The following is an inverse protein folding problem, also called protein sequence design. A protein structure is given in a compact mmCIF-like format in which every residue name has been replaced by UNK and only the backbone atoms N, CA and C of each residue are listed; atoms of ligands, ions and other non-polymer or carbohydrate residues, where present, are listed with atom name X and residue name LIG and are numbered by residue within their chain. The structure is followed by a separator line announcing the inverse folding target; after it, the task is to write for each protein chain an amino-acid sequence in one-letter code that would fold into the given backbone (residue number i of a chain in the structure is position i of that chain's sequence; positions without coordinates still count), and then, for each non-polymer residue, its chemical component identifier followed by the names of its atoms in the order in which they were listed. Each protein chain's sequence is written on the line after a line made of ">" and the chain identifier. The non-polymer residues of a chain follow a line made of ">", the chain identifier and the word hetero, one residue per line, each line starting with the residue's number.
data_IF_168585867094
#
_entry.id   IF_168585867094
#
_cell.length_a   1.000
_cell.length_b   1.000
_cell.length_c   1.000
_cell.angle_alpha   90.00
_cell.angle_beta   90.00
_cell.angle_gamma   90.00
#
_symmetry.space_group_name_H-M   'P 1'
#
loop_
_entity.id
_entity.type
_entity.pdbx_description
1 polymer ?
#
# COMPACT_ATOMS: atom_id res chain seq x y z
N UNK A 1 -56.99 -30.80 53.19
CA UNK A 1 -57.54 -30.90 51.89
C UNK A 1 -56.49 -30.76 50.89
N UNK A 2 -55.17 -30.60 50.85
CA UNK A 2 -54.01 -29.88 49.84
C UNK A 2 -53.59 -31.25 49.57
N UNK A 3 -53.41 -32.55 49.77
CA UNK A 3 -52.49 -33.35 49.52
C UNK A 3 -52.81 -34.03 48.23
N UNK A 4 -53.92 -34.16 46.87
CA UNK A 4 -54.10 -34.32 46.07
C UNK A 4 -53.99 -32.87 45.14
N UNK A 5 -53.82 -32.21 45.04
CA UNK A 5 -53.40 -30.74 44.59
C UNK A 5 -51.90 -30.50 44.85
N UNK A 6 -51.54 -31.29 45.31
CA UNK A 6 -49.65 -31.15 45.64
C UNK A 6 -49.73 -32.31 44.64
N UNK A 7 -50.10 -33.50 44.43
CA UNK A 7 -49.39 -34.33 43.76
C UNK A 7 -50.21 -34.17 42.20
N UNK A 8 -50.80 -33.36 41.83
CA UNK A 8 -51.31 -33.60 40.52
C UNK A 8 -50.38 -31.57 40.17
N UNK A 9 -50.20 -30.94 40.85
CA UNK A 9 -48.98 -30.33 40.63
C UNK A 9 -47.08 -31.07 40.17
N UNK A 10 -47.57 -31.88 41.38
CA UNK A 10 -45.87 -32.73 41.21
C UNK A 10 -45.86 -33.38 39.67
N UNK A 11 -47.00 -34.20 39.33
CA UNK A 11 -47.74 -34.99 37.69
C UNK A 11 -47.20 -33.91 36.85
N UNK A 12 -47.43 -32.92 37.01
CA UNK A 12 -47.84 -31.72 36.23
C UNK A 12 -46.64 -30.98 35.43
N UNK A 13 -45.75 -30.75 36.75
CA UNK A 13 -44.37 -30.44 36.82
C UNK A 13 -43.32 -31.60 36.11
N UNK A 14 -43.65 -32.91 36.31
CA UNK A 14 -43.05 -34.33 35.79
C UNK A 14 -43.02 -33.91 34.32
N UNK A 15 -44.10 -34.13 34.09
CA UNK A 15 -44.64 -34.07 32.54
C UNK A 15 -44.01 -33.03 31.48
N UNK A 16 -44.05 -31.46 32.41
CA UNK A 16 -43.42 -30.31 31.38
C UNK A 16 -42.29 -30.73 32.09
N UNK A 17 -41.05 -31.41 32.64
CA UNK A 17 -39.95 -31.56 32.52
C UNK A 17 -39.81 -32.37 31.54
N UNK A 18 -40.64 -33.56 31.15
CA UNK A 18 -40.56 -34.78 30.24
C UNK A 18 -40.46 -33.70 28.81
N UNK A 19 -41.47 -33.06 28.57
CA UNK A 19 -41.61 -32.42 27.32
C UNK A 19 -40.30 -31.33 26.98
N UNK A 20 -40.44 -30.64 27.57
CA UNK A 20 -38.88 -29.46 27.95
C UNK A 20 -38.01 -30.56 27.53
N UNK A 21 -37.52 -31.37 28.31
CA UNK A 21 -36.37 -32.35 28.17
C UNK A 21 -36.41 -33.10 26.10
N UNK A 22 -37.84 -33.37 25.54
CA UNK A 22 -37.59 -33.98 24.13
C UNK A 22 -37.90 -32.69 23.56
N UNK A 23 -38.37 -31.53 23.86
CA UNK A 23 -38.51 -29.91 22.90
C UNK A 23 -36.46 -29.92 22.92
N UNK A 24 -35.58 -29.71 23.86
CA UNK A 24 -34.44 -29.13 24.34
C UNK A 24 -33.74 -30.24 22.86
N UNK A 25 -34.00 -31.85 23.26
CA UNK A 25 -33.38 -32.63 22.01
C UNK A 25 -33.64 -32.60 20.94
N UNK A 26 -34.91 -32.15 20.70
CA UNK A 26 -35.17 -31.78 19.17
C UNK A 26 -34.65 -30.81 18.38
N UNK A 27 -34.35 -29.76 19.51
CA UNK A 27 -33.61 -28.64 18.79
C UNK A 27 -32.42 -28.70 18.57
N UNK A 28 -31.91 -29.54 19.98
CA UNK A 28 -30.31 -29.78 19.69
C UNK A 28 -29.82 -30.59 18.62
N UNK A 29 -30.71 -31.73 18.06
CA UNK A 29 -31.15 -32.13 16.79
C UNK A 29 -30.84 -31.70 15.69
N UNK A 30 -31.61 -30.44 15.64
CA UNK A 30 -31.91 -29.64 14.64
C UNK A 30 -31.06 -28.79 14.27
N UNK A 31 -30.49 -27.99 15.69
CA UNK A 31 -29.02 -27.20 15.60
C UNK A 31 -27.80 -28.10 15.24
N UNK A 32 -27.58 -29.12 15.79
CA UNK A 32 -26.48 -29.95 15.23
C UNK A 32 -25.49 -29.67 14.21
N UNK A 33 -26.43 -30.07 13.08
CA UNK A 33 -26.21 -29.97 11.64
C UNK A 33 -25.59 -29.00 10.86
N UNK A 34 -26.83 -27.59 11.23
CA UNK A 34 -26.26 -26.38 10.97
C UNK A 34 -24.61 -25.88 11.86
N UNK A 35 -24.56 -26.13 13.20
CA UNK A 35 -23.31 -25.25 13.31
C UNK A 35 -22.16 -26.05 13.03
N UNK A 36 -22.57 -27.53 12.35
CA UNK A 36 -21.14 -28.15 11.68
C UNK A 36 -20.94 -27.47 10.63
N UNK A 37 -22.18 -26.77 9.23
CA UNK A 37 -22.16 -26.47 8.20
C UNK A 37 -21.27 -25.54 8.48
N UNK A 38 -21.92 -24.32 9.55
CA UNK A 38 -21.35 -22.79 9.85
C UNK A 38 -19.21 -23.26 10.83
N UNK A 39 -19.26 -24.29 11.16
CA UNK A 39 -17.54 -24.53 11.75
C UNK A 39 -16.85 -25.11 9.88
N UNK A 40 -17.33 -25.80 9.25
CA UNK A 40 -16.82 -25.85 7.22
C UNK A 40 -17.09 -24.40 6.39
N UNK A 41 -18.29 -24.26 6.86
CA UNK A 41 -18.38 -22.76 6.18
C UNK A 41 -16.80 -21.82 6.66
N UNK A 42 -16.92 -21.90 7.91
CA UNK A 42 -15.82 -20.83 8.30
C UNK A 42 -14.42 -21.26 7.90
N UNK A 43 -13.90 -22.37 7.93
CA UNK A 43 -12.79 -23.23 7.49
C UNK A 43 -12.36 -22.88 6.55
N UNK A 44 -13.75 -23.27 5.11
CA UNK A 44 -13.56 -23.02 3.97
C UNK A 44 -13.63 -21.64 3.26
N UNK A 45 -13.90 -20.71 4.04
CA UNK A 45 -13.57 -19.40 4.19
C UNK A 45 -12.40 -19.06 4.03
N UNK A 46 -12.16 -19.16 5.22
CA UNK A 46 -10.70 -18.93 5.42
C UNK A 46 -9.15 -19.73 4.71
N UNK A 47 -9.89 -21.09 4.18
CA UNK A 47 -8.85 -21.18 3.26
C UNK A 47 -8.99 -20.57 2.22
N UNK A 48 -10.16 -20.40 1.72
CA UNK A 48 -10.46 -19.05 0.41
C UNK A 48 -10.02 -18.23 0.59
N UNK A 49 -9.33 -17.03 1.38
CA UNK A 49 -9.29 -16.14 1.53
C UNK A 49 -7.39 -16.46 1.70
N UNK A 50 -6.77 -17.55 2.31
CA UNK A 50 -5.69 -18.09 1.70
C UNK A 50 -5.10 -17.97 0.26
N UNK A 51 -6.35 -18.86 -0.09
CA UNK A 51 -5.79 -18.97 -1.74
C UNK A 51 -5.34 -17.79 -2.36
N UNK A 52 -6.74 -16.62 -2.30
CA UNK A 52 -6.30 -15.59 -3.06
C UNK A 52 -5.31 -14.39 -2.31
N UNK A 53 -4.95 -14.49 -1.27
CA UNK A 53 -3.79 -14.24 -1.19
C UNK A 53 -2.38 -14.98 -1.86
N UNK A 54 -2.50 -16.21 -2.11
CA UNK A 54 -1.45 -16.86 -2.96
C UNK A 54 -1.75 -16.54 -4.08
N UNK A 55 -2.62 -16.52 -4.63
CA UNK A 55 -2.98 -16.02 -6.15
C UNK A 55 -2.53 -14.13 -6.16
N UNK A 56 -2.84 -13.51 -5.35
CA UNK A 56 -2.53 -11.63 -5.33
C UNK A 56 -0.73 -12.15 -5.15
N UNK A 57 -0.33 -12.95 -4.70
CA UNK A 57 1.36 -13.34 -4.20
C UNK A 57 1.86 -13.67 -6.12
N UNK A 58 1.49 -14.59 -6.60
CA UNK A 58 1.55 -15.06 -7.77
C UNK A 58 1.58 -13.73 -8.68
N UNK A 59 0.24 -13.22 -8.74
CA UNK A 59 -0.22 -12.03 -10.01
C UNK A 59 1.03 -10.36 -9.74
N UNK A 60 1.58 -10.52 -8.07
CA UNK A 60 2.48 -9.15 -7.93
C UNK A 60 3.77 -10.04 -8.38
N UNK A 61 4.33 -11.18 -9.00
CA UNK A 61 5.72 -11.70 -9.06
C UNK A 61 5.22 -11.59 -10.78
N UNK A 62 4.33 -12.15 -11.42
CA UNK A 62 4.06 -12.15 -12.86
C UNK A 62 3.85 -10.38 -13.03
N UNK A 63 3.60 -9.56 -12.55
CA UNK A 63 3.05 -8.41 -12.79
C UNK A 63 4.03 -7.57 -13.04
N UNK A 64 4.99 -7.48 -11.94
CA UNK A 64 6.38 -6.86 -11.50
C UNK A 64 7.44 -6.70 -12.93
N UNK A 65 7.29 -8.00 -13.74
CA UNK A 65 8.14 -7.95 -14.86
C UNK A 65 7.33 -8.04 -15.87
N UNK A 66 6.21 -7.62 -15.89
CA UNK A 66 5.41 -6.40 -16.93
C UNK A 66 5.49 -5.33 -16.93
N UNK A 67 5.50 -4.57 -15.61
CA UNK A 67 5.43 -3.24 -15.67
C UNK A 67 7.13 -2.66 -15.81
N UNK A 68 7.84 -4.00 -15.59
CA UNK A 68 9.30 -3.27 -16.00
C UNK A 68 9.63 -3.35 -17.14
N UNK A 69 9.22 -4.11 -17.88
CA UNK A 69 9.32 -4.33 -19.43
C UNK A 69 8.51 -3.00 -20.19
N UNK A 70 7.40 -2.50 -19.63
CA UNK A 70 6.32 -1.73 -20.54
C UNK A 70 7.18 -0.51 -19.64
N UNK A 71 8.07 -0.15 -18.85
CA UNK A 71 8.88 1.06 -18.23
C UNK A 71 7.38 2.12 -17.26
N UNK A 72 6.56 1.03 -16.69
CA UNK A 72 5.63 1.51 -15.83
C UNK A 72 6.11 1.47 -14.39
N UNK A 73 7.04 2.33 -14.32
CA UNK A 73 7.70 2.57 -12.63
C UNK A 73 6.45 2.67 -12.07
N UNK A 74 5.42 3.52 -12.02
CA UNK A 74 4.45 3.38 -10.96
C UNK A 74 3.94 1.81 -10.83
N UNK A 75 3.27 1.54 -11.73
CA UNK A 75 2.99 -0.28 -11.35
C UNK A 75 3.88 -0.63 -10.88
N UNK A 76 4.80 -0.85 -11.03
CA UNK A 76 5.58 -1.65 -10.38
C UNK A 76 6.03 -1.38 -9.06
N UNK A 77 6.47 -0.21 -8.71
CA UNK A 77 5.97 0.33 -7.45
C UNK A 77 5.19 0.15 -6.32
N UNK A 78 4.18 0.53 -7.15
CA UNK A 78 2.82 -0.28 -6.63
C UNK A 78 2.23 -1.29 -5.95
N UNK A 79 3.19 -2.36 -7.20
CA UNK A 79 2.95 -3.93 -7.04
C UNK A 79 3.64 -4.66 -6.14
N UNK A 80 5.34 -3.96 -5.95
CA UNK A 80 6.25 -4.01 -4.83
C UNK A 80 5.21 -4.44 -3.26
N UNK A 81 5.05 -3.08 -3.15
CA UNK A 81 4.30 -2.46 -2.08
C UNK A 81 2.66 -3.29 -1.62
N UNK A 82 2.34 -3.99 -2.68
CA UNK A 82 1.36 -4.82 -2.40
C UNK A 82 2.22 -6.61 -2.01
N UNK A 83 3.08 -6.77 -3.21
CA UNK A 83 3.85 -7.79 -2.78
C UNK A 83 4.14 -8.00 -1.23
N UNK A 84 5.03 -6.63 -0.35
CA UNK A 84 5.60 -6.99 0.99
C UNK A 84 4.56 -6.89 1.80
N UNK A 85 2.93 -6.36 1.57
CA UNK A 85 2.14 -6.55 2.06
C UNK A 85 1.62 -7.95 2.62
N UNK A 86 1.40 -8.65 1.52
CA UNK A 86 1.02 -10.37 1.49
C UNK A 86 1.97 -11.03 1.42
N UNK A 87 3.46 -10.76 1.66
CA UNK A 87 4.56 -12.03 1.78
C UNK A 87 4.37 -11.56 3.84
N UNK A 88 4.02 -11.28 4.24
CA UNK A 88 3.46 -11.56 5.78
C UNK A 88 2.39 -11.98 6.15
N UNK A 89 1.83 -12.65 5.42
CA UNK A 89 0.20 -12.99 5.25
C UNK A 89 0.89 -14.41 5.23
N UNK A 90 1.28 -14.66 3.69
CA UNK A 90 1.50 -15.91 3.26
C UNK A 90 3.09 -16.50 3.38
N UNK A 91 3.36 -17.79 3.03
CA UNK A 91 4.75 -18.31 2.97
C UNK A 91 5.29 -17.74 2.00
N UNK A 92 6.44 -17.05 1.36
CA UNK A 92 7.24 -17.14 0.23
C UNK A 92 8.22 -17.69 -0.02
N UNK A 93 8.37 -18.29 -0.42
CA UNK A 93 10.07 -19.38 -0.75
C UNK A 93 10.93 -18.25 -1.57
N UNK A 94 11.87 -18.55 -0.76
CA UNK A 94 13.63 -17.57 -0.75
C UNK A 94 13.68 -17.46 -2.56
N UNK A 95 13.10 -18.19 -3.48
CA UNK A 95 13.65 -18.33 -5.00
C UNK A 95 12.32 -17.12 -5.17
N UNK A 96 11.13 -16.63 -4.75
CA UNK A 96 10.25 -15.80 -4.99
C UNK A 96 10.89 -14.03 -4.60
N UNK A 97 11.27 -14.30 -3.30
CA UNK A 97 11.69 -13.33 -2.60
C UNK A 97 12.92 -12.58 -3.20
N UNK A 98 13.98 -13.46 -3.91
CA UNK A 98 15.09 -12.95 -4.71
C UNK A 98 14.72 -12.34 -6.08
N UNK A 99 13.56 -12.94 -6.71
CA UNK A 99 13.00 -12.38 -8.20
C UNK A 99 12.28 -11.03 -7.60
N UNK A 100 11.84 -11.04 -6.17
CA UNK A 100 10.92 -9.77 -6.12
C UNK A 100 12.14 -8.49 -5.90
N UNK A 101 13.53 -8.99 -4.94
CA UNK A 101 14.59 -8.30 -4.85
C UNK A 101 14.76 -7.45 -5.63
N UNK A 102 15.63 -8.31 -6.97
CA UNK A 102 16.04 -8.24 -8.03
C UNK A 102 15.50 -7.15 -8.89
N UNK A 103 13.89 -7.30 -8.93
CA UNK A 103 13.37 -6.46 -9.50
C UNK A 103 13.87 -4.90 -8.77
N UNK A 104 13.52 -4.76 -7.70
CA UNK A 104 13.13 -3.95 -6.48
C UNK A 104 14.73 -3.47 -7.20
N UNK A 105 15.46 -3.76 -7.05
CA UNK A 105 17.27 -3.24 -7.16
C UNK A 105 17.10 -2.68 -8.88
N UNK A 106 16.55 -2.57 -9.66
CA UNK A 106 17.03 -2.85 -11.32
C UNK A 106 15.47 -1.26 -11.09
N UNK A 107 14.47 -1.64 -10.54
CA UNK A 107 13.91 -0.29 -10.77
C UNK A 107 14.08 1.28 -9.68
N UNK A 108 14.97 0.45 -8.98
CA UNK A 108 15.58 1.43 -7.69
C UNK A 108 16.68 2.61 -8.98
N UNK A 109 17.45 1.38 -9.26
CA UNK A 109 18.28 2.21 -10.60
C UNK A 109 17.48 2.87 -11.50
N UNK A 110 16.78 2.42 -12.33
CA UNK A 110 15.96 3.16 -13.13
C UNK A 110 15.74 4.62 -12.97
N UNK A 111 15.01 4.39 -11.48
CA UNK A 111 14.16 5.60 -11.01
C UNK A 111 15.54 6.49 -10.68
N UNK A 112 16.23 6.14 -9.90
CA UNK A 112 17.40 6.66 -9.60
C UNK A 112 18.27 7.86 -10.51
N UNK A 113 18.08 6.74 -11.76
CA UNK A 113 18.65 7.80 -13.62
C UNK A 113 18.24 8.49 -13.85
N UNK A 114 16.45 8.32 -13.98
CA UNK A 114 15.61 9.07 -14.21
C UNK A 114 15.27 10.11 -13.79
N UNK A 115 15.70 10.53 -11.91
CA UNK A 115 15.78 11.22 -11.28
C UNK A 115 16.34 12.35 -11.62
N UNK A 116 17.88 11.74 -11.68
CA UNK A 116 19.25 12.22 -12.34
C UNK A 116 18.69 13.29 -13.42
N UNK A 117 18.70 12.57 -14.30
CA UNK A 117 18.09 13.25 -15.70
C UNK A 117 17.20 14.57 -15.34
N UNK A 118 15.77 14.27 -14.42
CA UNK A 118 15.25 15.51 -14.31
C UNK A 118 16.05 16.34 -13.41
N UNK A 119 16.95 16.17 -13.16
CA UNK A 119 17.43 17.26 -11.95
C UNK A 119 18.57 18.34 -13.40
N UNK A 120 19.36 17.47 -13.93
CA UNK A 120 19.80 17.70 -15.24
C UNK A 120 19.01 19.08 -16.30
N UNK A 121 18.04 18.60 -16.31
CA UNK A 121 17.04 19.37 -17.33
C UNK A 121 16.45 19.85 -16.97
N UNK A 122 16.39 20.12 -15.45
CA UNK A 122 15.77 21.54 -14.47
C UNK A 122 14.11 20.91 -14.92
N UNK A 123 13.70 19.65 -14.81
CA UNK A 123 12.08 19.21 -14.74
C UNK A 123 11.67 19.47 -13.75
N UNK A 124 10.92 20.40 -13.51
CA UNK A 124 10.28 20.40 -12.25
C UNK A 124 9.34 18.99 -11.78
N UNK A 125 8.09 19.15 -13.05
CA UNK A 125 7.61 17.90 -13.30
C UNK A 125 7.95 16.31 -13.04
N UNK A 126 8.60 16.00 -13.76
CA UNK A 126 9.68 14.95 -13.46
C UNK A 126 10.22 14.74 -12.00
N UNK A 127 10.76 15.86 -11.53
CA UNK A 127 11.19 15.57 -10.33
C UNK A 127 10.35 15.94 -9.04
N UNK A 128 9.18 16.15 -9.16
CA UNK A 128 8.41 15.71 -8.25
C UNK A 128 7.54 14.02 -8.51
N UNK A 129 7.84 13.76 -9.97
CA UNK A 129 6.99 12.29 -9.82
C UNK A 129 8.48 11.33 -9.18
N UNK A 130 9.47 11.60 -9.56
CA UNK A 130 10.29 10.50 -9.53
C UNK A 130 10.28 10.58 -7.57
N UNK A 131 10.72 11.97 -6.91
CA UNK A 131 10.34 12.07 -5.86
C UNK A 131 9.55 11.38 -4.85
N UNK A 132 8.41 11.20 -5.37
CA UNK A 132 7.25 10.72 -4.99
C UNK A 132 7.29 9.21 -5.24
N UNK A 133 7.93 8.66 -6.09
CA UNK A 133 8.28 7.03 -6.13
C UNK A 133 9.12 6.78 -5.72
N UNK A 134 10.54 7.44 -5.23
CA UNK A 134 11.61 7.22 -4.40
C UNK A 134 10.76 7.01 -3.03
N UNK A 135 10.10 7.83 -2.37
CA UNK A 135 9.47 7.44 -1.41
C UNK A 135 8.48 6.11 -1.21
N UNK A 136 7.64 5.76 -2.55
CA UNK A 136 6.99 4.48 -2.53
C UNK A 136 7.95 2.94 -2.35
N UNK A 137 9.31 3.67 -2.55
CA UNK A 137 10.05 2.45 -2.85
C UNK A 137 11.23 2.70 -1.38
N UNK A 138 10.56 3.41 -0.33
CA UNK A 138 11.20 3.96 0.34
C UNK A 138 12.77 4.07 0.46
N UNK A 139 13.11 4.85 -0.28
CA UNK A 139 14.15 5.44 -0.74
C UNK A 139 14.05 7.00 -0.05
N UNK A 140 13.65 7.48 1.00
CA UNK A 140 12.89 8.74 0.73
C UNK A 140 14.35 9.97 1.62
N UNK A 141 15.23 9.32 2.08
CA UNK A 141 16.47 9.73 2.06
C UNK A 141 17.26 10.40 0.99
N UNK A 142 17.20 9.03 -0.05
CA UNK A 142 17.93 9.91 -1.27
C UNK A 142 17.51 10.49 -2.22
N UNK A 143 15.92 10.34 -2.60
CA UNK A 143 14.97 11.33 -2.94
C UNK A 143 14.93 12.37 -2.60
N UNK A 144 14.88 12.69 -1.03
CA UNK A 144 15.31 14.05 -0.78
C UNK A 144 16.14 15.21 -0.67
N UNK A 145 17.59 14.39 -0.69
CA UNK A 145 18.86 14.79 -0.93
C UNK A 145 18.88 15.35 -2.68
N UNK A 146 18.46 14.25 -3.34
CA UNK A 146 18.32 14.93 -4.96
C UNK A 146 17.54 16.05 -5.16
N UNK A 147 16.37 16.02 -4.59
CA UNK A 147 15.48 16.87 -4.81
C UNK A 147 16.05 18.26 -4.26
N UNK A 148 16.84 18.24 -2.94
CA UNK A 148 17.64 19.39 -2.58
C UNK A 148 18.52 19.81 -3.18
N UNK A 149 19.20 18.96 -3.97
CA UNK A 149 20.49 19.30 -4.63
C UNK A 149 19.43 20.16 -6.36
N UNK A 150 18.60 19.75 -6.39
CA UNK A 150 17.36 20.28 -7.23
C UNK A 150 16.99 22.00 -7.42
N UNK A 151 17.22 22.35 -6.09
CA UNK A 151 16.69 23.33 -5.45
C UNK A 151 17.36 24.21 -5.25
N UNK A 152 18.68 23.36 -4.63
CA UNK A 152 20.10 24.28 -5.24
C UNK A 152 20.58 24.97 -6.23
N UNK A 153 20.84 24.10 -7.60
CA UNK A 153 20.85 24.21 -8.64
C UNK A 153 20.05 25.86 -9.30
N UNK A 154 18.21 25.33 -9.15
CA UNK A 154 17.23 26.55 -9.38
C UNK A 154 17.32 27.85 -8.93
N UNK A 155 17.44 27.87 -7.54
CA UNK A 155 18.14 28.89 -6.61
C UNK A 155 19.31 29.39 -6.74
N UNK A 156 20.46 28.90 -7.02
CA UNK A 156 21.44 29.43 -7.87
C UNK A 156 21.70 29.90 -9.42
N UNK A 157 20.87 29.47 -10.09
CA UNK A 157 20.45 29.77 -11.53
C UNK A 157 19.23 30.93 -11.56
N UNK A 158 18.94 30.95 -10.89
CA UNK A 158 17.61 32.20 -10.61
C UNK A 158 18.64 33.53 -10.04
N UNK A 159 19.26 33.44 -9.25
CA UNK A 159 20.27 34.54 -8.56
C UNK A 159 21.25 35.20 -9.58
N UNK A 160 21.43 34.03 -10.15
CA UNK A 160 22.39 35.02 -11.59
C UNK A 160 21.84 35.42 -12.61
N UNK A 161 20.60 35.26 -13.15
CA UNK A 161 20.05 35.53 -13.98
C UNK A 161 19.08 37.27 -12.89
N UNK A 162 19.16 37.14 -11.85
CA UNK A 162 18.92 38.50 -11.19
C UNK A 162 19.62 39.33 -11.12
N UNK A 163 21.22 38.95 -10.63
CA UNK A 163 22.36 39.62 -10.50
C UNK A 163 22.85 40.06 -12.02
N UNK A 164 22.56 39.40 -13.21
CA UNK A 164 23.01 39.80 -14.55
C UNK A 164 22.24 40.66 -14.82
N UNK A 165 20.60 40.74 -14.50
CA UNK A 165 19.81 42.03 -15.19
C UNK A 165 19.87 43.03 -14.35
N UNK A 166 20.45 43.09 -13.32
CA UNK A 166 21.16 44.36 -12.02
C UNK A 166 21.81 44.95 -12.95
N UNK A 167 22.92 43.94 -13.29
CA UNK A 167 24.34 44.49 -14.43
C UNK A 167 23.76 45.06 -15.73
N UNK A 168 23.41 44.65 -16.07
CA UNK A 168 22.55 45.31 -17.19
C UNK A 168 21.35 46.39 -17.04
N UNK A 169 21.11 46.75 -15.64
CA UNK A 169 20.45 48.43 -15.76
C UNK A 169 21.32 49.39 -14.82
N UNK A 170 22.72 48.42 -14.66
CA UNK A 170 23.22 49.98 -14.04
C UNK A 170 24.21 49.88 -15.01
N UNK A 171 24.29 49.55 -16.16
CA UNK A 171 25.25 50.34 -17.34
C UNK A 171 24.79 51.61 -18.16
N UNK A 172 23.41 51.36 -17.76
CA UNK A 172 22.77 52.58 -18.88
C UNK A 172 22.81 53.73 -18.33
N UNK A 173 23.15 54.27 -17.03
CA UNK A 173 23.17 55.56 -16.30
C UNK A 173 23.89 56.74 -16.64
N UNK A 174 25.15 56.36 -17.17
CA UNK A 174 26.35 56.89 -17.26
C UNK A 174 26.63 57.88 -18.48
N UNK A 175 25.44 57.55 -19.40
CA UNK A 175 26.00 58.64 -20.53
C UNK A 175 24.45 59.66 -20.94
N UNK A 176 24.53 60.87 -20.00
CA UNK A 176 23.41 61.77 -20.57
C UNK A 176 23.50 63.13 -19.18
N UNK A 177 24.81 63.30 -18.75
CA UNK A 177 24.62 64.97 -18.21
C UNK A 177 26.27 65.32 -18.47
N UNK A 178 26.45 65.41 -19.56
CA UNK A 178 27.76 66.53 -20.50
C UNK A 178 26.86 67.88 -20.22
N UNK A 179 27.11 68.58 -19.04
CA UNK A 179 27.20 69.99 -18.54
C UNK A 179 27.65 70.84 -19.84
N UNK A 180 26.23 71.85 -20.34
CA UNK A 180 26.40 72.76 -21.00
C UNK A 180 26.48 74.14 -20.19
N UNK A 181 27.57 75.15 -20.83
CA UNK A 181 27.61 76.21 -20.03
C UNK A 181 26.39 77.19 -20.21
#
# INVERSE_FOLDING_TARGET
>A
ESAPELAAVARDARRLGGELRSTSELAQRAIEPVRRIDAAHSRASAALERVDDILDLQGCLGGIRAALRDNDLLGAATTMRRFHAVEKLVPVSDADREVMREAEEHLVAIVTKAFDEAVATNDLEAVNRNSQLMNLLGKEEQGADQYFDFLKRKMRAQAEAVVSRAKDSSGGDDRGVAVNA
#
